data_IF_807046935732
#
_entry.id   IF_807046935732
#
_cell.length_a   1.000
_cell.length_b   1.000
_cell.length_c   1.000
_cell.angle_alpha   90.00
_cell.angle_beta   90.00
_cell.angle_gamma   90.00
#
_symmetry.space_group_name_H-M   'P 1'
#
loop_
_entity.id
_entity.type
_entity.pdbx_description
1 polymer ?
#
# COMPACT_ATOMS: atom_id res chain seq x y z
N UNK A 1 -25.77 -9.26 -53.93
CA UNK A 1 -25.69 -9.23 -52.34
C UNK A 1 -23.67 -10.04 -51.87
N UNK A 2 -23.27 -9.00 -51.56
CA UNK A 2 -21.64 -9.61 -51.25
C UNK A 2 -20.98 -11.15 -51.18
N UNK A 3 -19.82 -11.47 -51.73
CA UNK A 3 -18.38 -10.93 -50.87
C UNK A 3 -18.64 -11.09 -50.04
N UNK A 4 -18.04 -11.81 -48.54
CA UNK A 4 -16.39 -12.25 -48.59
C UNK A 4 -16.11 -12.97 -47.40
N UNK A 5 -15.71 -13.71 -47.39
CA UNK A 5 -14.32 -14.29 -47.11
C UNK A 5 -14.75 -14.70 -45.21
N UNK A 6 -14.00 -15.69 -44.70
CA UNK A 6 -12.79 -16.84 -44.62
C UNK A 6 -12.29 -16.90 -43.38
N UNK A 7 -11.77 -18.13 -42.75
CA UNK A 7 -10.82 -18.31 -41.99
C UNK A 7 -11.25 -18.38 -40.23
N UNK A 8 -10.97 -19.45 -39.98
CA UNK A 8 -10.83 -19.04 -38.23
C UNK A 8 -8.73 -18.95 -38.11
N UNK A 9 -9.03 -18.83 -36.64
CA UNK A 9 -7.86 -18.69 -35.77
C UNK A 9 -7.86 -19.32 -34.74
N UNK A 10 -7.10 -20.71 -35.01
CA UNK A 10 -6.78 -21.71 -33.49
C UNK A 10 -5.83 -20.78 -32.88
N UNK A 11 -5.64 -21.00 -31.17
CA UNK A 11 -5.26 -21.43 -30.54
C UNK A 11 -4.52 -20.46 -29.54
N UNK A 12 -4.95 -20.97 -28.41
CA UNK A 12 -3.37 -20.01 -27.39
C UNK A 12 -3.58 -19.22 -26.64
N UNK A 13 -2.81 -18.97 -25.25
CA UNK A 13 -2.98 -19.65 -24.42
C UNK A 13 -3.49 -19.89 -23.22
N UNK A 14 -3.37 -20.89 -22.36
CA UNK A 14 -3.32 -20.75 -20.75
C UNK A 14 -2.09 -20.02 -20.28
N UNK A 15 -2.48 -18.93 -19.62
CA UNK A 15 -1.47 -18.13 -19.07
C UNK A 15 -1.86 -18.07 -17.25
N UNK A 16 -2.03 -19.94 -16.61
CA UNK A 16 -1.78 -19.85 -15.47
C UNK A 16 -0.53 -18.67 -14.78
N UNK A 17 -1.43 -17.45 -14.59
CA UNK A 17 -0.65 -16.72 -13.34
C UNK A 17 -0.96 -16.62 -11.87
N UNK A 18 -0.34 -18.11 -11.41
CA UNK A 18 -0.57 -18.35 -9.86
C UNK A 18 0.50 -17.56 -8.98
N UNK A 19 0.10 -15.80 -9.12
CA UNK A 19 1.11 -14.81 -8.56
C UNK A 19 0.78 -14.15 -8.01
N UNK A 20 -1.01 -13.67 -7.82
CA UNK A 20 -1.66 -12.20 -7.21
C UNK A 20 -2.68 -13.19 -6.01
N UNK A 21 -1.90 -14.03 -5.12
CA UNK A 21 -2.76 -14.29 -4.31
C UNK A 21 -2.70 -13.15 -2.95
N UNK A 22 -2.46 -12.26 -3.48
CA UNK A 22 -2.45 -11.07 -2.18
C UNK A 22 -3.33 -10.14 -2.08
N UNK A 23 -4.22 -9.99 -3.02
CA UNK A 23 -5.69 -9.08 -2.65
C UNK A 23 -7.13 -9.83 -3.06
N UNK A 24 -7.28 -11.12 -2.42
CA UNK A 24 -8.43 -10.98 -1.62
C UNK A 24 -8.75 -10.78 -0.02
N UNK A 25 -8.69 -9.56 -0.02
CA UNK A 25 -9.36 -8.83 0.97
C UNK A 25 -10.66 -8.16 0.37
N UNK A 26 -11.76 -8.33 0.73
CA UNK A 26 -12.70 -7.70 0.44
C UNK A 26 -12.33 -5.93 0.49
N UNK A 27 -13.24 -4.87 -0.82
CA UNK A 27 -12.57 -3.52 -0.68
C UNK A 27 -13.10 -2.63 0.59
N UNK A 28 -13.80 -3.41 1.36
CA UNK A 28 -13.94 -2.84 2.83
C UNK A 28 -13.20 -3.13 3.75
N UNK A 29 -12.57 -4.51 4.02
CA UNK A 29 -11.78 -4.32 4.76
C UNK A 29 -10.50 -3.81 4.40
N UNK A 30 -10.21 -3.48 3.00
CA UNK A 30 -8.90 -2.91 3.08
C UNK A 30 -8.98 -1.69 3.28
N UNK A 31 -10.29 -0.79 2.93
CA UNK A 31 -10.46 0.60 3.28
C UNK A 31 -10.48 0.69 4.11
N UNK A 32 -11.24 0.25 5.69
CA UNK A 32 -11.09 0.07 7.00
C UNK A 32 -9.24 0.04 7.53
N UNK A 33 -9.06 -0.44 6.60
CA UNK A 33 -7.65 -0.36 7.43
C UNK A 33 -6.69 0.60 6.99
N UNK A 34 -6.87 1.06 5.88
CA UNK A 34 -6.32 2.48 5.77
C UNK A 34 -6.71 3.34 6.21
N UNK A 35 -8.21 3.47 6.56
CA UNK A 35 -8.80 4.66 7.62
C UNK A 35 -8.18 4.26 8.85
N UNK A 36 -7.52 3.32 9.33
CA UNK A 36 -7.03 3.00 11.00
C UNK A 36 -5.35 3.20 10.24
N UNK A 37 -5.06 3.12 9.63
CA UNK A 37 -3.52 4.06 9.16
C UNK A 37 -3.74 5.16 9.40
N UNK A 38 -4.68 5.91 8.30
CA UNK A 38 -4.39 7.55 8.29
C UNK A 38 -4.67 7.85 10.00
N UNK A 39 -5.95 7.24 10.31
CA UNK A 39 -6.14 7.93 11.90
C UNK A 39 -4.95 7.73 12.96
N UNK A 40 -4.16 6.95 12.60
CA UNK A 40 -3.10 6.53 13.30
C UNK A 40 -1.79 7.42 13.03
N UNK A 41 -1.37 7.88 12.14
CA UNK A 41 -0.44 8.82 11.23
C UNK A 41 -1.23 10.00 11.91
N UNK A 42 -2.02 10.13 11.52
CA UNK A 42 -2.78 12.28 11.55
C UNK A 42 -2.50 11.76 13.49
N UNK A 43 -3.00 11.02 14.21
CA UNK A 43 -2.71 11.28 15.73
C UNK A 43 -1.50 11.34 16.13
N UNK A 44 -0.33 10.30 15.28
CA UNK A 44 1.15 11.16 15.73
C UNK A 44 1.61 12.52 15.09
N UNK A 45 1.21 13.06 14.19
CA UNK A 45 1.29 14.03 13.89
C UNK A 45 0.87 15.49 15.25
N UNK A 46 -0.75 15.15 15.64
CA UNK A 46 -1.33 15.91 16.37
C UNK A 46 -0.49 15.99 17.76
N UNK A 47 -0.20 14.66 18.05
CA UNK A 47 0.18 14.24 19.76
C UNK A 47 1.74 13.97 19.89
N UNK A 48 2.32 14.17 18.91
CA UNK A 48 3.99 14.31 18.64
C UNK A 48 4.12 12.75 19.33
N UNK A 49 3.38 11.20 19.17
CA UNK A 49 3.81 10.40 19.18
C UNK A 49 4.49 9.71 18.38
N UNK A 50 5.65 8.76 19.03
CA UNK A 50 6.05 7.52 18.44
C UNK A 50 5.31 6.53 17.73
N UNK A 51 5.19 6.24 16.68
CA UNK A 51 4.20 5.39 16.25
C UNK A 51 5.61 4.44 15.05
N UNK A 52 4.98 2.87 15.01
CA UNK A 52 5.39 1.59 13.96
C UNK A 52 5.13 1.46 12.99
N UNK A 53 5.90 2.15 12.29
CA UNK A 53 5.19 1.20 10.06
C UNK A 53 5.84 0.52 10.01
N UNK A 54 5.20 -0.45 9.37
CA UNK A 54 5.06 -2.28 8.60
C UNK A 54 5.22 -1.30 7.02
N UNK A 55 6.20 -1.50 6.62
CA UNK A 55 6.17 -1.57 5.09
C UNK A 55 6.08 -2.61 4.75
N UNK A 56 5.24 -3.11 3.49
CA UNK A 56 5.30 -3.91 2.45
C UNK A 56 6.35 -4.32 1.42
N UNK A 57 7.01 -4.78 1.41
CA UNK A 57 8.16 -5.54 0.96
C UNK A 57 8.60 -7.04 0.88
N UNK A 58 9.27 -7.54 -0.17
CA UNK A 58 9.34 -8.99 -0.21
C UNK A 58 10.49 -9.96 0.99
N UNK A 59 10.81 -9.17 1.64
CA UNK A 59 11.76 -9.60 2.58
C UNK A 59 11.30 -9.15 4.30
N UNK A 60 12.28 -9.39 5.11
CA UNK A 60 12.21 -8.94 6.34
C UNK A 60 11.52 -7.82 7.01
N UNK A 61 10.28 -7.63 7.38
CA UNK A 61 9.58 -6.84 7.34
C UNK A 61 10.07 -5.50 7.68
N UNK A 62 10.23 -4.50 7.12
CA UNK A 62 10.69 -3.20 7.14
C UNK A 62 9.64 -2.59 7.83
N UNK A 63 10.21 -2.42 9.64
CA UNK A 63 9.61 -1.49 10.61
C UNK A 63 10.25 -0.56 10.75
N UNK A 64 9.43 0.53 10.25
CA UNK A 64 10.25 2.08 10.78
C UNK A 64 9.81 2.64 12.09
N UNK A 65 9.81 3.06 12.79
CA UNK A 65 9.36 3.22 14.09
C UNK A 65 9.67 5.12 14.79
N UNK A 66 9.43 5.79 14.49
CA UNK A 66 9.26 7.10 14.49
C UNK A 66 8.07 7.77 15.18
N UNK A 67 8.72 9.58 14.60
CA UNK A 67 7.37 10.33 14.77
C UNK A 67 6.98 11.03 13.68
N UNK A 68 5.68 11.02 13.03
CA UNK A 68 5.53 12.04 11.96
C UNK A 68 5.03 13.22 12.16
N UNK A 69 5.72 13.76 11.17
CA UNK A 69 6.16 15.10 11.29
C UNK A 69 5.43 16.10 10.19
N UNK A 70 5.14 15.30 9.32
CA UNK A 70 4.26 15.90 7.94
C UNK A 70 3.49 14.82 7.02
N UNK A 71 2.14 15.26 7.31
CA UNK A 71 0.91 14.27 6.15
C UNK A 71 1.33 15.23 4.83
N UNK A 72 1.28 14.58 3.77
CA UNK A 72 1.14 15.11 2.24
C UNK A 72 -0.42 14.71 1.99
N UNK A 73 -1.46 14.34 2.18
CA UNK A 73 -2.75 14.10 2.07
C UNK A 73 -3.24 14.06 0.21
N UNK A 74 -2.62 14.91 -0.26
CA UNK A 74 -2.58 14.93 -2.11
C UNK A 74 -1.56 14.06 -1.99
N UNK A 75 -0.68 13.78 -2.04
CA UNK A 75 0.23 12.33 -2.88
C UNK A 75 0.30 11.35 -2.03
N UNK A 76 -0.77 11.45 -0.80
CA UNK A 76 -0.60 10.21 0.30
C UNK A 76 1.20 9.63 0.78
N UNK A 77 1.38 10.59 0.84
CA UNK A 77 2.69 10.49 1.67
C UNK A 77 3.01 11.50 3.03
N UNK A 78 4.10 10.36 4.07
CA UNK A 78 3.94 10.76 5.37
C UNK A 78 5.65 10.96 5.26
N UNK A 79 6.02 12.57 6.25
CA UNK A 79 7.53 12.51 6.36
C UNK A 79 7.39 11.80 7.96
N UNK A 80 8.18 10.92 8.22
CA UNK A 80 8.40 10.32 9.59
C UNK A 80 10.30 10.44 9.79
N UNK A 81 10.07 11.17 10.76
CA UNK A 81 11.57 11.20 11.98
C UNK A 81 11.87 9.80 12.31
N UNK A 82 12.67 9.20 11.94
CA UNK A 82 12.94 7.93 11.97
C UNK A 82 14.22 8.18 13.00
N UNK A 83 14.61 7.63 13.76
CA UNK A 83 16.29 7.98 14.61
C UNK A 83 16.86 9.12 14.32
N UNK A 84 17.97 9.43 13.50
CA UNK A 84 18.37 10.88 13.73
C UNK A 84 17.84 11.42 11.78
N UNK A 85 17.15 10.38 11.11
CA UNK A 85 17.22 10.71 10.13
C UNK A 85 16.02 11.14 10.05
N UNK A 86 15.06 11.40 8.44
CA UNK A 86 13.81 11.78 7.98
C UNK A 86 13.61 10.87 7.01
N UNK A 87 12.71 10.19 6.65
CA UNK A 87 12.01 9.60 5.15
C UNK A 87 11.00 10.09 5.19
N UNK A 88 10.78 10.03 3.70
CA UNK A 88 9.16 9.91 3.15
C UNK A 88 8.80 8.37 3.21
N UNK A 89 7.65 8.53 3.09
CA UNK A 89 7.05 6.92 3.35
C UNK A 89 5.65 7.32 2.78
N UNK A 90 5.13 6.41 1.38
CA UNK A 90 3.66 6.53 0.97
C UNK A 90 2.81 5.74 1.77
N UNK A 91 1.63 6.34 2.23
CA UNK A 91 0.72 5.45 2.91
C UNK A 91 0.38 4.54 1.92
N UNK A 92 0.32 4.04 0.96
CA UNK A 92 -0.10 2.89 -0.16
C UNK A 92 1.12 2.14 0.36
N UNK A 93 2.01 2.40 0.54
CA UNK A 93 3.46 1.39 1.00
C UNK A 93 3.24 0.86 2.30
N UNK A 94 2.27 1.40 3.39
CA UNK A 94 2.09 1.06 4.47
C UNK A 94 1.69 -0.48 4.54
N UNK A 95 1.54 -1.10 4.82
CA UNK A 95 0.66 -2.33 5.60
C UNK A 95 0.47 -2.16 6.79
N UNK A 96 0.96 -2.03 7.66
CA UNK A 96 0.17 -1.62 9.23
C UNK A 96 1.23 -0.30 9.97
N UNK A 97 0.16 0.79 10.69
CA UNK A 97 0.65 1.68 11.81
C UNK A 97 -0.07 1.79 13.11
N UNK A 98 1.05 1.33 13.82
CA UNK A 98 0.74 1.50 15.59
C UNK A 98 1.01 2.06 16.26
N UNK A 99 0.69 2.32 17.70
CA UNK A 99 1.28 3.35 18.40
C UNK A 99 1.96 2.16 19.59
N UNK A 100 3.34 2.48 19.91
CA UNK A 100 4.46 1.88 19.94
C UNK A 100 4.35 1.90 21.92
#
# INVERSE_FOLDING_TARGET
MGKQLEEGLQGGFVHSNEEDALHRDEPAANLRRLEGIESTLAQSLRSHIRITLVLHGEGEGRQLSGFVTSIHTHSREIKLQWAEEWKWVRVDDIAEAYIA
#
